data_IF_276978954297
#
_entry.id   IF_276978954297
#
_cell.length_a   1.000
_cell.length_b   1.000
_cell.length_c   1.000
_cell.angle_alpha   90.00
_cell.angle_beta   90.00
_cell.angle_gamma   90.00
#
_symmetry.space_group_name_H-M   'P 1'
#
loop_
_entity.id
_entity.type
_entity.pdbx_description
1 polymer ?
#
# COMPACT_ATOMS: atom_id res chain seq x y z
N UNK A 1 3.48 2.33 -26.20
CA UNK A 1 2.89 1.35 -27.38
C UNK A 1 3.40 0.55 -27.69
N UNK A 2 3.72 -0.93 -27.53
CA UNK A 2 4.79 -1.34 -28.05
C UNK A 2 6.34 -2.52 -27.35
N UNK A 3 5.50 -2.80 -26.02
CA UNK A 3 6.09 -3.28 -24.68
C UNK A 3 5.15 -4.11 -23.96
N UNK A 4 5.32 -5.37 -24.08
CA UNK A 4 4.17 -6.68 -24.06
C UNK A 4 4.14 -5.96 -22.08
N UNK A 5 2.84 -5.81 -22.11
CA UNK A 5 2.46 -5.63 -20.20
C UNK A 5 2.30 -6.77 -19.55
N UNK A 6 2.84 -7.88 -19.79
CA UNK A 6 2.95 -9.16 -18.98
C UNK A 6 4.45 -9.59 -19.05
N UNK A 7 5.23 -9.15 -19.77
CA UNK A 7 6.92 -9.19 -20.04
C UNK A 7 7.51 -8.74 -18.65
N UNK A 8 8.20 -9.58 -17.79
CA UNK A 8 8.48 -9.81 -16.58
C UNK A 8 10.00 -9.16 -16.49
N UNK A 9 10.07 -8.68 -17.55
CA UNK A 9 11.13 -7.65 -17.95
C UNK A 9 10.87 -6.39 -18.13
N UNK A 10 9.38 -5.70 -17.88
CA UNK A 10 8.43 -4.93 -18.23
C UNK A 10 9.71 -3.50 -18.71
N UNK A 11 9.88 -3.23 -16.76
CA UNK A 11 10.40 -2.12 -16.76
C UNK A 11 11.57 -1.71 -17.61
N UNK A 12 12.48 -2.89 -17.66
CA UNK A 12 13.57 -2.59 -19.06
C UNK A 12 13.63 -2.07 -20.21
N UNK A 13 12.04 -2.81 -20.40
CA UNK A 13 12.20 -2.50 -21.91
C UNK A 13 10.99 -1.15 -21.87
N UNK A 14 10.08 -0.79 -20.97
CA UNK A 14 9.93 0.27 -21.36
C UNK A 14 10.70 1.43 -20.77
N UNK A 15 11.62 1.66 -20.11
CA UNK A 15 12.86 2.23 -19.36
C UNK A 15 13.77 2.81 -20.95
N UNK A 16 14.28 0.97 -21.71
CA UNK A 16 14.84 1.40 -22.94
C UNK A 16 14.12 2.58 -23.83
N UNK A 17 13.09 1.85 -23.94
CA UNK A 17 12.06 2.24 -24.99
C UNK A 17 11.42 3.88 -24.70
N UNK A 18 11.74 4.36 -23.56
CA UNK A 18 11.61 5.52 -23.53
C UNK A 18 12.53 6.83 -23.34
N UNK A 19 13.29 6.34 -22.99
CA UNK A 19 14.81 6.68 -22.70
C UNK A 19 14.84 7.55 -21.54
N UNK A 20 14.21 6.54 -20.23
CA UNK A 20 13.93 7.30 -19.23
C UNK A 20 15.11 7.44 -18.40
N UNK A 21 15.03 8.52 -17.61
CA UNK A 21 16.14 8.91 -16.59
C UNK A 21 16.46 7.60 -15.45
N UNK A 22 17.93 7.45 -15.13
CA UNK A 22 18.11 7.21 -14.59
C UNK A 22 19.53 7.11 -13.71
N UNK A 23 19.44 6.42 -13.19
CA UNK A 23 21.04 6.33 -11.85
C UNK A 23 21.32 7.76 -10.89
N UNK A 24 21.97 8.40 -11.40
CA UNK A 24 22.72 10.04 -11.01
C UNK A 24 22.09 11.19 -12.40
N UNK A 25 20.59 10.28 -13.07
CA UNK A 25 20.29 11.16 -13.94
C UNK A 25 19.37 12.47 -13.08
N UNK A 26 19.68 13.57 -13.36
CA UNK A 26 18.57 14.76 -12.46
C UNK A 26 17.53 14.96 -13.28
N UNK A 27 16.31 14.74 -12.28
CA UNK A 27 14.77 15.13 -12.43
C UNK A 27 14.75 15.99 -11.87
N UNK A 28 13.95 17.56 -12.51
CA UNK A 28 13.14 18.47 -12.30
C UNK A 28 11.83 18.13 -11.70
N UNK A 29 11.71 18.51 -10.47
CA UNK A 29 10.63 18.77 -9.93
C UNK A 29 9.77 19.87 -9.72
N UNK A 30 8.54 20.31 -9.31
CA UNK A 30 8.28 21.71 -9.49
C UNK A 30 8.58 22.43 -8.00
N UNK A 31 9.32 21.92 -6.90
CA UNK A 31 9.86 22.41 -5.64
C UNK A 31 11.10 22.01 -5.43
N UNK A 32 12.01 21.41 -6.59
CA UNK A 32 13.40 20.64 -6.16
C UNK A 32 13.90 20.19 -7.46
N UNK A 33 14.78 19.67 -7.42
CA UNK A 33 15.50 18.67 -8.11
C UNK A 33 16.28 17.58 -7.20
N UNK A 34 15.80 16.32 -7.56
CA UNK A 34 16.66 15.33 -7.57
C UNK A 34 17.35 14.20 -8.12
N UNK A 35 18.43 13.29 -8.18
CA UNK A 35 18.79 12.43 -9.02
C UNK A 35 17.78 11.11 -9.00
N UNK A 36 17.74 10.53 -10.12
CA UNK A 36 16.81 9.10 -9.64
C UNK A 36 16.64 8.19 -8.64
N UNK A 37 18.66 8.18 -8.48
CA UNK A 37 18.21 7.53 -7.06
C UNK A 37 18.11 7.75 -5.75
N UNK A 38 18.53 9.09 -5.87
CA UNK A 38 17.79 10.16 -4.46
C UNK A 38 15.80 9.77 -4.57
N UNK A 39 15.33 9.94 -5.30
CA UNK A 39 14.36 9.79 -5.97
C UNK A 39 13.71 8.45 -4.64
N UNK A 40 14.28 7.54 -5.57
CA UNK A 40 13.90 6.02 -5.22
C UNK A 40 14.25 6.04 -3.51
N UNK A 41 15.29 6.55 -3.51
CA UNK A 41 16.00 6.15 -1.59
C UNK A 41 14.21 7.14 -0.80
N UNK A 42 14.27 8.24 -1.33
CA UNK A 42 13.39 8.99 -0.84
C UNK A 42 11.61 8.43 -0.80
N UNK A 43 11.12 7.54 -2.20
CA UNK A 43 10.04 7.01 -1.77
C UNK A 43 10.35 6.00 -1.30
N UNK A 44 11.51 5.04 -1.07
CA UNK A 44 11.60 3.74 -0.21
C UNK A 44 11.56 3.95 1.26
N UNK A 45 12.15 5.39 1.79
CA UNK A 45 12.27 5.53 3.00
C UNK A 45 10.75 5.95 3.71
N UNK A 46 9.77 6.26 2.97
CA UNK A 46 7.95 6.66 3.56
C UNK A 46 7.88 5.65 4.41
N UNK A 47 7.19 5.34 5.35
CA UNK A 47 6.46 4.51 6.40
C UNK A 47 5.37 3.96 5.72
N UNK A 48 5.29 3.94 4.25
CA UNK A 48 4.20 3.16 3.60
C UNK A 48 4.14 2.10 2.57
N UNK A 49 3.68 1.09 2.44
CA UNK A 49 3.44 0.70 0.88
C UNK A 49 2.76 1.98 0.06
N UNK A 50 4.02 1.98 -1.17
CA UNK A 50 2.94 3.19 -2.54
C UNK A 50 2.79 2.04 -3.80
N UNK A 51 1.72 2.79 -4.47
CA UNK A 51 1.22 1.72 -5.58
C UNK A 51 0.69 3.24 -6.44
N UNK A 52 1.36 2.90 -7.64
CA UNK A 52 0.87 3.83 -8.72
C UNK A 52 0.27 3.41 -9.79
N UNK A 53 -0.99 3.72 -9.95
CA UNK A 53 -1.58 3.04 -11.41
C UNK A 53 -2.47 4.15 -11.77
N UNK A 54 -1.77 4.38 -13.91
CA UNK A 54 -1.88 5.14 -14.23
C UNK A 54 -3.45 5.33 -14.87
N UNK A 55 -3.72 6.17 -15.65
CA UNK A 55 -4.79 6.81 -16.14
C UNK A 55 -5.89 5.48 -17.20
N UNK A 56 -5.04 4.61 -17.47
CA UNK A 56 -5.78 3.39 -17.91
C UNK A 56 -5.88 2.22 -17.21
N UNK A 57 -5.58 2.57 -16.22
CA UNK A 57 -5.40 1.31 -14.51
C UNK A 57 -4.37 0.38 -14.95
N UNK A 58 -3.48 0.89 -15.42
CA UNK A 58 -2.08 -0.06 -15.72
C UNK A 58 -0.99 0.66 -14.50
N UNK A 59 -0.38 -1.14 -13.41
CA UNK A 59 -0.30 -0.66 -12.41
C UNK A 59 1.34 -0.36 -12.95
N UNK A 60 2.06 0.78 -12.87
CA UNK A 60 3.14 1.29 -13.37
C UNK A 60 4.39 0.98 -12.21
N UNK A 61 3.89 1.50 -10.81
CA UNK A 61 5.13 1.67 -9.79
C UNK A 61 4.86 0.79 -8.19
N UNK A 62 5.70 0.55 -7.41
CA UNK A 62 5.43 0.48 -5.98
C UNK A 62 6.85 0.75 -5.28
N UNK A 63 6.71 1.23 -4.76
CA UNK A 63 8.23 2.08 -3.82
C UNK A 63 8.42 0.14 -3.08
N UNK A 64 9.88 0.31 -2.67
CA UNK A 64 10.73 -1.16 -2.22
C UNK A 64 11.02 -0.91 -0.94
N UNK A 65 10.19 -0.81 0.26
CA UNK A 65 10.05 -0.75 1.57
C UNK A 65 10.72 -1.73 2.27
N UNK A 66 10.32 -3.00 1.78
CA UNK A 66 10.86 -4.28 1.89
C UNK A 66 10.22 -5.31 0.98
N UNK A 67 10.78 -6.18 1.18
CA UNK A 67 10.74 -7.58 0.13
C UNK A 67 9.04 -7.63 -0.22
N UNK A 68 8.71 -7.92 -1.48
CA UNK A 68 7.35 -8.06 -1.61
C UNK A 68 6.35 -9.12 -0.92
N UNK A 69 6.72 -9.92 -0.76
CA UNK A 69 6.13 -10.72 0.16
C UNK A 69 5.96 -10.58 1.92
N UNK A 70 7.04 -9.79 2.26
CA UNK A 70 6.71 -9.55 3.99
C UNK A 70 6.03 -8.01 3.67
N UNK A 71 5.66 -7.34 2.44
CA UNK A 71 4.66 -5.95 1.94
C UNK A 71 3.22 -6.26 2.98
N UNK A 72 2.47 -5.48 3.19
CA UNK A 72 0.84 -5.51 3.59
C UNK A 72 0.03 -6.06 2.19
N UNK A 73 0.58 -5.46 1.23
CA UNK A 73 -0.63 -5.39 0.11
C UNK A 73 0.99 -6.25 -0.80
N UNK A 74 1.20 -7.55 -0.34
CA UNK A 74 2.21 -8.34 -1.52
C UNK A 74 2.16 -7.53 -2.76
N UNK A 75 3.64 -7.44 -3.10
CA UNK A 75 4.10 -7.18 -4.48
C UNK A 75 5.27 -8.08 -5.72
N UNK A 76 5.23 -8.61 -6.55
CA UNK A 76 6.37 -8.97 -7.24
C UNK A 76 6.58 -7.86 -8.06
N UNK A 77 8.17 -7.88 -8.87
CA UNK A 77 8.31 -7.05 -10.20
C UNK A 77 7.62 -7.17 -11.41
N UNK A 78 6.84 -8.66 -11.57
CA UNK A 78 6.55 -9.07 -12.55
C UNK A 78 5.20 -8.44 -12.96
N UNK A 79 4.35 -7.72 -11.58
CA UNK A 79 2.62 -7.36 -11.71
C UNK A 79 3.07 -5.41 -11.54
N UNK A 80 4.47 -5.33 -12.20
CA UNK A 80 4.44 -3.72 -12.59
C UNK A 80 4.22 -4.10 -14.31
N UNK A 81 3.30 -3.39 -14.75
CA UNK A 81 2.55 -2.85 -15.91
C UNK A 81 1.22 -4.00 -16.45
N UNK A 82 1.05 -4.63 -15.48
CA UNK A 82 -0.01 -5.57 -15.53
C UNK A 82 -1.88 -4.40 -15.30
N UNK A 83 -2.52 -4.72 -15.73
CA UNK A 83 -3.44 -4.07 -15.41
C UNK A 83 -4.21 -4.71 -13.99
N UNK A 84 -4.57 -3.05 -13.25
CA UNK A 84 -5.11 -3.22 -11.62
C UNK A 84 -5.31 -4.57 -11.66
N UNK A 85 -7.01 -5.03 -12.00
CA UNK A 85 -7.48 -6.43 -12.27
C UNK A 85 -6.80 -7.30 -11.80
N UNK A 86 -6.01 -7.83 -12.49
CA UNK A 86 -5.20 -8.75 -12.86
C UNK A 86 -4.28 -8.94 -11.54
N UNK A 87 -3.89 -7.24 -11.19
CA UNK A 87 -3.22 -7.78 -9.51
C UNK A 87 -3.87 -8.11 -8.72
N UNK A 88 -5.53 -8.73 -8.75
CA UNK A 88 -6.48 -8.64 -7.73
C UNK A 88 -6.84 -10.43 -7.88
N UNK A 89 -7.48 -10.75 -6.87
CA UNK A 89 -8.28 -11.68 -6.83
C UNK A 89 -9.75 -11.97 -7.49
N UNK A 90 -10.16 -12.39 -8.55
CA UNK A 90 -11.15 -12.49 -9.30
C UNK A 90 -12.26 -12.55 -8.23
N UNK A 91 -12.60 -12.51 -7.16
CA UNK A 91 -13.41 -12.31 -6.33
C UNK A 91 -13.41 -10.45 -6.06
N UNK A 92 -12.55 -10.09 -6.22
CA UNK A 92 -12.37 -8.71 -5.54
C UNK A 92 -12.24 -7.92 -6.98
N UNK A 93 -12.20 -8.30 -7.85
CA UNK A 93 -12.60 -7.28 -9.06
C UNK A 93 -13.41 -6.53 -9.48
N UNK A 94 -15.10 -6.93 -9.02
CA UNK A 94 -15.99 -5.95 -9.10
C UNK A 94 -15.62 -4.99 -7.92
N UNK A 95 -15.39 -5.27 -6.90
CA UNK A 95 -14.92 -3.88 -6.12
C UNK A 95 -13.86 -2.89 -6.12
N UNK A 96 -12.80 -3.71 -6.73
CA UNK A 96 -11.44 -2.67 -8.15
C UNK A 96 -12.05 -1.83 -9.10
N UNK A 97 -12.97 -2.51 -9.63
CA UNK A 97 -13.72 -1.38 -11.02
C UNK A 97 -15.19 -0.71 -10.22
N UNK A 98 -15.35 -0.76 -8.89
CA UNK A 98 -16.22 0.20 -8.41
C UNK A 98 -15.50 1.19 -7.76
N UNK A 99 -14.30 1.31 -7.35
CA UNK A 99 -13.59 1.91 -6.62
C UNK A 99 -12.96 2.96 -7.57
N UNK A 100 -12.55 2.07 -8.69
CA UNK A 100 -11.85 3.17 -9.56
C UNK A 100 -12.80 4.02 -10.48
N UNK A 101 -14.00 3.27 -10.40
CA UNK A 101 -15.04 4.18 -11.28
C UNK A 101 -15.39 5.61 -10.51
N UNK A 102 -15.48 5.44 -9.16
CA UNK A 102 -15.66 6.51 -7.81
C UNK A 102 -14.77 7.11 -7.85
N UNK A 103 -13.42 7.19 -8.19
CA UNK A 103 -12.16 8.13 -7.96
C UNK A 103 -12.59 8.71 -9.38
N UNK A 104 -12.65 7.86 -10.48
CA UNK A 104 -12.68 8.81 -12.02
C UNK A 104 -13.67 9.42 -11.68
N UNK A 105 -14.37 9.43 -12.06
CA UNK A 105 -15.80 10.44 -11.84
C UNK A 105 -15.80 11.34 -10.83
N UNK A 106 -15.34 10.93 -9.82
CA UNK A 106 -15.06 12.34 -8.77
C UNK A 106 -16.03 12.40 -7.81
N UNK A 107 -16.97 10.62 -7.74
CA UNK A 107 -17.39 10.41 -6.73
C UNK A 107 -16.91 10.57 -5.40
N UNK A 108 -15.63 10.44 -5.52
CA UNK A 108 -15.03 10.56 -3.84
C UNK A 108 -13.60 10.87 -4.48
N UNK A 109 -12.06 11.73 -3.72
CA UNK A 109 -11.12 11.91 -4.58
C UNK A 109 -10.41 10.94 -3.80
N UNK A 110 -10.68 10.33 -2.39
CA UNK A 110 -10.39 9.38 -1.36
C UNK A 110 -11.03 8.03 -0.95
N UNK A 111 -11.07 6.73 -1.44
CA UNK A 111 -11.11 6.17 -0.82
C UNK A 111 -10.58 5.00 0.00
N UNK A 112 -11.33 4.50 1.14
CA UNK A 112 -10.64 4.64 2.34
C UNK A 112 -11.08 2.97 2.56
N UNK A 113 -9.96 1.69 2.71
CA UNK A 113 -10.67 0.29 2.74
C UNK A 113 -9.58 -0.44 4.49
N UNK A 114 -10.50 -0.18 5.32
CA UNK A 114 -9.74 -1.67 6.43
C UNK A 114 -9.74 -2.94 5.80
N UNK A 115 -8.32 -3.08 6.16
CA UNK A 115 -8.29 -4.89 5.94
C UNK A 115 -8.62 -5.65 7.10
N UNK A 116 -9.51 -6.31 7.32
CA UNK A 116 -9.86 -7.02 8.29
C UNK A 116 -8.83 -8.42 8.57
N UNK A 117 -8.44 -8.95 10.21
CA UNK A 117 -8.01 -10.31 10.44
C UNK A 117 -6.66 -10.40 10.13
N UNK A 118 -6.07 -9.28 9.93
CA UNK A 118 -4.33 -9.45 10.21
C UNK A 118 -4.43 -9.63 11.60
N UNK A 119 -3.88 -10.30 12.49
CA UNK A 119 -3.25 -10.37 13.93
C UNK A 119 -2.66 -9.22 14.28
N UNK A 120 -2.92 -8.52 15.67
CA UNK A 120 -1.93 -7.52 15.91
C UNK A 120 -1.44 -5.94 15.00
N UNK A 121 -2.62 -5.87 14.06
CA UNK A 121 -2.55 -4.79 12.70
C UNK A 121 -3.75 -3.67 12.68
N UNK A 122 -3.71 -2.83 12.79
CA UNK A 122 -4.58 -2.46 11.81
C UNK A 122 -4.42 -1.47 10.51
N UNK A 123 -4.40 -2.44 9.32
CA UNK A 123 -3.75 -1.77 8.25
C UNK A 123 -5.11 -1.05 7.48
N UNK A 124 -4.55 0.16 6.63
CA UNK A 124 -5.37 0.61 5.84
C UNK A 124 -4.71 0.73 4.47
N UNK A 125 -5.65 0.43 3.56
CA UNK A 125 -5.51 0.62 2.39
C UNK A 125 -6.49 2.35 1.93
N UNK A 126 -5.41 3.29 1.40
CA UNK A 126 -6.02 4.33 1.03
C UNK A 126 -5.58 4.33 -0.70
N UNK A 127 -7.08 4.11 -1.61
CA UNK A 127 -6.44 4.90 -3.02
C UNK A 127 -7.73 6.20 -3.27
N UNK A 128 -6.32 7.05 -4.01
CA UNK A 128 -6.66 8.90 -3.76
C UNK A 128 -6.02 8.92 -5.18
N UNK A 129 -7.46 9.39 -5.80
CA UNK A 129 -7.59 9.86 -7.66
C UNK A 129 -6.55 11.25 -7.20
N UNK A 130 -5.45 11.30 -8.96
CA UNK A 130 -4.42 12.33 -8.58
C UNK A 130 -5.05 12.77 -10.17
N UNK A 131 -5.00 14.15 -10.03
CA UNK A 131 -5.62 15.28 -10.74
C UNK A 131 -4.62 16.05 -11.40
N UNK A 132 -4.31 16.45 -12.78
CA UNK A 132 -3.47 17.03 -13.48
C UNK A 132 -4.05 19.10 -12.66
N UNK A 133 -3.32 20.01 -13.22
CA UNK A 133 -3.49 21.76 -13.29
C UNK A 133 -4.79 22.11 -13.58
N UNK A 134 -5.40 20.87 -14.44
CA UNK A 134 -6.84 21.48 -14.79
C UNK A 134 -7.64 20.98 -14.13
N UNK A 135 -7.32 19.74 -13.04
CA UNK A 135 -8.36 19.15 -12.93
C UNK A 135 -8.84 17.79 -13.04
N UNK A 136 -8.08 17.45 -14.31
CA UNK A 136 -8.63 15.83 -15.01
C UNK A 136 -7.80 14.88 -14.44
N UNK A 137 -8.79 13.91 -14.13
CA UNK A 137 -8.12 12.58 -13.55
C UNK A 137 -6.81 12.01 -14.06
N UNK A 138 -5.93 11.50 -13.51
CA UNK A 138 -4.54 11.06 -14.27
C UNK A 138 -4.53 9.71 -13.71
N UNK A 139 -4.79 9.54 -12.59
CA UNK A 139 -4.32 8.28 -12.21
C UNK A 139 -4.08 8.20 -10.65
N UNK A 140 -4.45 6.80 -9.98
CA UNK A 140 -4.63 6.50 -8.48
C UNK A 140 -3.42 6.09 -8.36
N UNK A 141 -2.87 6.66 -6.84
CA UNK A 141 -1.83 6.52 -5.63
C UNK A 141 -2.94 5.43 -4.66
N UNK A 142 -2.16 4.60 -4.57
CA UNK A 142 -2.76 3.51 -3.40
C UNK A 142 -1.32 3.99 -2.28
N UNK A 143 -2.11 3.87 -1.45
CA UNK A 143 -0.95 4.04 0.18
C UNK A 143 -1.29 2.88 1.43
N UNK A 144 -0.34 1.95 1.83
CA UNK A 144 -1.08 0.73 2.85
C UNK A 144 -0.02 1.17 3.72
N UNK A 145 -0.64 1.20 4.97
CA UNK A 145 -0.03 0.97 6.28
C UNK A 145 -0.53 0.83 7.29
N UNK A 146 0.01 0.33 8.33
CA UNK A 146 -0.37 -0.35 9.56
C UNK A 146 -0.79 0.65 10.61
N UNK A 147 -1.66 1.47 11.13
CA UNK A 147 -1.97 2.17 12.23
C UNK A 147 -1.68 2.58 13.54
N UNK A 148 -2.03 0.64 13.33
CA UNK A 148 -1.71 0.58 14.91
C UNK A 148 -0.58 0.76 15.57
N UNK A 149 0.78 0.53 15.47
CA UNK A 149 2.02 1.46 15.62
C UNK A 149 2.21 2.97 16.07
N UNK A 150 1.09 3.41 15.04
CA UNK A 150 1.14 4.92 15.41
C UNK A 150 0.18 5.46 16.60
N UNK A 151 -1.27 4.46 16.57
CA UNK A 151 -1.60 4.47 17.68
C UNK A 151 -1.32 4.27 19.38
N UNK A 152 -0.63 3.09 19.40
CA UNK A 152 -0.15 2.74 20.55
C UNK A 152 1.43 3.77 21.04
N UNK A 153 1.85 4.37 20.05
CA UNK A 153 2.93 5.48 20.43
C UNK A 153 1.93 6.80 20.83
N UNK A 154 0.94 7.34 20.03
CA UNK A 154 0.27 8.42 20.41
C UNK A 154 -0.59 8.15 22.24
N UNK A 155 -1.10 6.90 22.22
CA UNK A 155 -1.81 6.18 23.37
C UNK A 155 -0.70 6.81 24.59
N UNK A 156 0.26 6.05 24.31
CA UNK A 156 2.10 5.91 25.50
C UNK A 156 2.08 7.47 25.45
N UNK A 157 2.10 8.19 24.42
CA UNK A 157 3.05 9.82 24.64
C UNK A 157 2.31 10.77 25.30
N UNK A 158 0.61 10.22 25.27
CA UNK A 158 -0.35 11.36 26.15
C UNK A 158 -1.01 10.33 27.49
N UNK A 159 -0.83 9.25 27.62
CA UNK A 159 -1.20 9.12 28.85
C UNK A 159 -2.23 8.16 29.05
N UNK A 160 -3.07 8.63 27.33
CA UNK A 160 -4.53 7.66 27.59
C UNK A 160 -4.51 6.34 26.87
N UNK A 161 -6.02 5.93 26.84
CA UNK A 161 -6.57 4.27 26.89
C UNK A 161 -7.24 4.35 26.05
N UNK A 162 -7.45 3.35 24.56
CA UNK A 162 -8.79 3.09 24.24
C UNK A 162 -10.06 2.69 24.96
N UNK A 163 -11.12 2.84 25.14
CA UNK A 163 -12.33 2.71 26.08
C UNK A 163 -13.31 2.06 24.75
N UNK A 164 -13.94 1.04 24.78
CA UNK A 164 -15.42 0.91 24.09
C UNK A 164 -16.32 2.01 24.26
N UNK A 165 -16.49 2.08 23.05
CA UNK A 165 -17.97 3.05 23.06
C UNK A 165 -19.06 2.52 22.83
N UNK A 166 -19.74 2.31 24.13
CA UNK A 166 -21.41 1.40 23.61
C UNK A 166 -22.37 1.43 23.03
N UNK A 167 -22.10 3.09 22.42
CA UNK A 167 -23.21 3.65 21.60
C UNK A 167 -22.70 3.44 20.04
N UNK A 168 -21.60 2.78 19.59
CA UNK A 168 -20.66 2.74 18.16
C UNK A 168 -21.42 1.77 17.34
N UNK A 169 -21.92 2.16 16.17
CA UNK A 169 -22.56 1.53 15.55
C UNK A 169 -20.87 0.80 14.65
N UNK A 170 -20.47 -0.20 14.84
CA UNK A 170 -19.17 -1.11 14.06
C UNK A 170 -19.90 -1.29 13.06
N UNK A 171 -19.15 -1.37 11.72
CA UNK A 171 -19.84 -2.22 10.62
C UNK A 171 -18.97 -3.41 11.03
N UNK A 172 -20.00 -4.20 10.63
CA UNK A 172 -19.31 -5.48 11.26
C UNK A 172 -17.93 -6.28 10.61
N UNK A 173 -17.20 -5.28 9.52
CA UNK A 173 -16.27 -5.88 8.52
C UNK A 173 -14.54 -5.99 10.30
N UNK A 174 -14.88 -5.07 10.96
CA UNK A 174 -13.33 -5.06 11.79
C UNK A 174 -13.31 -6.02 12.76
N UNK A 175 -13.90 -7.38 13.16
CA UNK A 175 -13.48 -8.60 13.64
C UNK A 175 -13.51 -7.69 15.36
N UNK A 176 -13.68 -6.69 15.67
CA UNK A 176 -13.23 -6.02 17.08
C UNK A 176 -14.47 -6.27 17.98
N UNK A 177 -15.73 -6.64 17.32
CA UNK A 177 -17.07 -6.70 18.07
C UNK A 177 -17.71 -8.18 18.27
N UNK A 178 -17.34 -8.91 19.14
CA UNK A 178 -18.05 -10.07 19.60
C UNK A 178 -18.79 -9.51 20.57
N UNK A 179 -20.11 -9.15 20.48
CA UNK A 179 -20.96 -8.97 21.21
C UNK A 179 -22.17 -8.67 20.15
N UNK A 180 -22.77 -8.92 18.78
CA UNK A 180 -23.86 -8.67 18.32
C UNK A 180 -24.70 -9.99 18.14
N UNK A 181 -26.17 -9.52 18.65
CA UNK A 181 -27.12 -11.04 18.71
C UNK A 181 -27.88 -10.62 17.10
N UNK A 182 -28.00 -11.82 16.47
CA UNK A 182 -28.25 -12.16 15.11
C UNK A 182 -29.80 -11.08 14.77
N UNK A 183 -29.42 -10.39 13.91
CA UNK A 183 -30.66 -10.27 13.31
C UNK A 183 -30.29 -10.44 11.41
N UNK A 184 -31.25 -11.20 11.14
CA UNK A 184 -30.59 -11.48 9.48
C UNK A 184 -30.68 -10.31 8.83
N UNK A 185 -29.72 -10.25 7.55
CA UNK A 185 -29.92 -8.93 6.53
C UNK A 185 -30.61 -9.35 5.48
N UNK A 186 -31.23 -8.05 5.48
CA UNK A 186 -31.17 -7.50 3.99
C UNK A 186 -30.55 -7.41 3.22
N UNK A 187 -30.60 -7.91 1.76
CA UNK A 187 -29.20 -7.29 0.97
C UNK A 187 -28.37 -6.54 0.31
N UNK A 188 -27.66 -5.81 1.15
CA UNK A 188 -26.97 -4.84 0.13
C UNK A 188 -24.97 -5.34 0.18
N UNK A 189 -24.64 -5.47 -0.83
CA UNK A 189 -23.73 -5.74 -1.42
C UNK A 189 -22.25 -5.47 -1.03
N UNK A 190 -21.86 -6.73 -0.15
CA UNK A 190 -20.65 -6.61 0.74
C UNK A 190 -19.39 -5.51 -0.51
N UNK A 191 -18.79 -4.31 0.43
CA UNK A 191 -17.89 -4.00 -0.46
C UNK A 191 -16.39 -4.51 0.71
N UNK A 192 -16.75 -6.23 1.35
CA UNK A 192 -15.84 -6.71 1.77
C UNK A 192 -14.52 -7.32 1.63
N UNK A 193 -14.08 -7.26 -0.13
CA UNK A 193 -13.77 -8.41 -0.90
C UNK A 193 -12.22 -7.50 -1.96
N UNK A 194 -12.22 -6.25 -1.42
CA UNK A 194 -11.19 -5.45 -2.34
C UNK A 194 -9.55 -5.89 -1.64
N UNK A 195 -9.55 -6.27 -0.76
CA UNK A 195 -8.15 -6.69 0.18
C UNK A 195 -7.73 -8.22 -0.10
N UNK A 196 -7.84 -8.79 -1.59
CA UNK A 196 -7.63 -9.91 -1.42
C UNK A 196 -6.09 -10.09 -1.85
N UNK A 197 -5.30 -9.75 -1.26
CA UNK A 197 -3.92 -10.02 -0.96
C UNK A 197 -3.22 -10.45 -0.15
N UNK A 198 -3.62 -11.06 0.21
CA UNK A 198 -3.75 -12.50 1.32
C UNK A 198 -3.09 -13.99 1.20
N UNK A 199 -2.06 -14.64 0.53
CA UNK A 199 -1.48 -15.78 1.60
C UNK A 199 -2.79 -17.26 1.53
N UNK A 200 -1.97 -18.05 0.20
CA UNK A 200 -2.01 -19.13 0.20
C UNK A 200 -0.44 -19.41 0.61
N UNK A 201 -0.50 -19.38 2.36
CA UNK A 201 1.16 -20.00 2.26
C UNK A 201 0.92 -21.58 2.58
N UNK A 202 1.50 -22.49 1.59
CA UNK A 202 1.82 -23.73 1.47
C UNK A 202 3.36 -23.72 1.98
N UNK A 203 3.91 -24.49 3.16
CA UNK A 203 5.22 -24.41 3.95
C UNK A 203 6.32 -25.10 3.17
N UNK A 204 7.23 -23.95 3.05
CA UNK A 204 8.31 -24.58 2.58
C UNK A 204 9.19 -25.03 3.74
N UNK A 205 10.26 -25.44 3.24
CA UNK A 205 11.03 -26.09 4.35
C UNK A 205 12.46 -25.07 4.93
N UNK A 206 12.85 -25.00 6.38
CA UNK A 206 13.35 -24.97 7.07
C UNK A 206 14.85 -24.87 6.76
N UNK A 207 15.69 -23.34 6.36
CA UNK A 207 16.89 -22.97 6.56
C UNK A 207 17.77 -22.77 7.47
N UNK A 208 19.08 -23.11 7.04
CA UNK A 208 19.95 -23.03 8.34
C UNK A 208 20.13 -22.36 9.19
N UNK A 209 20.50 -22.05 10.47
CA UNK A 209 20.49 -20.86 11.59
C UNK A 209 21.99 -20.57 11.18
N UNK A 210 22.14 -19.19 11.28
CA UNK A 210 23.15 -18.48 10.82
C UNK A 210 23.63 -17.81 12.01
N UNK A 211 25.11 -18.00 12.83
CA UNK A 211 25.97 -17.41 13.96
C UNK A 211 25.31 -16.00 14.52
N UNK A 212 25.36 -15.24 15.86
CA UNK A 212 25.39 -14.13 16.60
C UNK A 212 26.65 -13.53 16.14
N UNK A 213 26.51 -12.10 15.91
CA UNK A 213 27.26 -11.01 15.78
C UNK A 213 27.57 -10.33 17.44
N UNK A 214 28.80 -9.75 17.25
CA UNK A 214 28.59 -8.99 18.66
C UNK A 214 28.27 -8.40 19.38
N UNK A 215 27.79 -7.96 20.46
CA UNK A 215 27.67 -6.25 21.16
C UNK A 215 28.56 -5.28 20.63
N UNK A 216 27.79 -4.35 20.42
CA UNK A 216 28.53 -2.84 20.25
C UNK A 216 28.23 -1.47 21.16
N UNK A 217 28.86 -1.69 22.53
CA UNK A 217 28.49 -0.77 23.31
C UNK A 217 28.12 0.79 22.97
N UNK A 218 27.76 1.54 23.61
CA UNK A 218 26.83 2.47 24.03
C UNK A 218 27.96 3.99 23.30
N UNK A 219 27.82 5.07 22.60
CA UNK A 219 28.56 6.31 23.00
C UNK A 219 27.58 7.43 22.83
N UNK A 220 27.13 7.60 24.04
CA UNK A 220 26.52 8.74 23.99
C UNK A 220 27.38 10.01 24.35
N UNK A 221 27.58 10.75 23.32
CA UNK A 221 28.55 11.73 23.62
C UNK A 221 27.51 13.62 23.39
N UNK A 222 26.66 13.98 23.78
CA UNK A 222 26.26 15.42 24.32
C UNK A 222 27.78 16.26 24.89
N UNK A 223 28.07 17.34 23.97
CA UNK A 223 28.83 18.03 24.19
C UNK A 223 28.35 19.77 23.65
N UNK A 224 27.81 20.25 24.59
CA UNK A 224 27.35 21.78 24.52
C UNK A 224 28.75 22.78 24.10
N UNK A 225 28.91 23.64 22.94
CA UNK A 225 29.64 24.91 23.60
C UNK A 225 29.37 25.88 22.33
#
# INVERSE_FOLDING_TARGET
>A
KGVNMHAADWVEQAAAKTHAAEGDDYVKLDRGVLTVNQLNWFLNSMPMELTYADANNQFLYYNHQMDGDKMLASRTPAQASNPLADCHPKRAVPGVKRAVHMLRTGETDLFKLPVPGIPNKYVMHYYQALHDDKGEYKCINEFVLDLLPIVKYYLKQTGQMLAPDPDAKTDAVSGASSKAKETKPDAAPAVDDVSGASADTEAAPEAPTKPEAPDVDSVSGASAK
#
